data_IF_830867512238
#
_entry.id   IF_830867512238
#
_cell.length_a   1.000
_cell.length_b   1.000
_cell.length_c   1.000
_cell.angle_alpha   90.00
_cell.angle_beta   90.00
_cell.angle_gamma   90.00
#
_symmetry.space_group_name_H-M   'P 1'
#
loop_
_entity.id
_entity.type
_entity.pdbx_description
1 polymer ?
#
# COMPACT_ATOMS: atom_id res chain seq x y z
N UNK A 1 3.29 2.00 28.39
CA UNK A 1 2.93 3.65 28.93
C UNK A 1 4.11 4.39 28.05
N UNK A 2 3.78 5.09 26.92
CA UNK A 2 4.50 6.43 26.51
C UNK A 2 5.08 7.43 27.65
N UNK A 3 6.58 7.71 28.30
CA UNK A 3 6.39 8.65 28.59
C UNK A 3 6.27 10.00 28.71
N UNK A 4 5.79 10.47 29.69
CA UNK A 4 5.27 12.15 29.90
C UNK A 4 5.86 12.36 30.16
N UNK A 5 6.07 14.12 29.35
CA UNK A 5 6.24 15.37 30.25
C UNK A 5 5.37 16.14 29.93
N UNK A 6 5.47 16.92 31.09
CA UNK A 6 4.53 17.85 31.35
C UNK A 6 4.75 19.28 31.41
N UNK A 7 4.62 20.50 30.60
CA UNK A 7 5.47 21.58 30.34
C UNK A 7 4.62 22.49 30.52
N UNK A 8 5.24 23.28 31.64
CA UNK A 8 3.93 24.77 31.63
C UNK A 8 3.92 25.73 30.39
N UNK A 9 2.83 26.17 29.94
CA UNK A 9 3.16 27.15 28.85
C UNK A 9 4.18 28.03 28.70
N UNK A 10 4.27 28.65 30.06
CA UNK A 10 4.81 29.83 30.29
C UNK A 10 6.85 29.12 30.04
N UNK A 11 6.76 28.37 29.55
CA UNK A 11 8.01 27.53 29.90
C UNK A 11 8.35 26.65 28.05
N UNK A 12 7.15 26.63 27.56
CA UNK A 12 7.34 25.86 26.49
C UNK A 12 7.85 26.27 25.00
N UNK A 13 7.66 27.76 24.72
CA UNK A 13 8.15 28.33 23.95
C UNK A 13 9.68 28.42 24.06
N UNK A 14 10.37 28.70 25.36
CA UNK A 14 11.93 28.60 24.88
C UNK A 14 12.30 27.26 25.35
N UNK A 15 11.80 25.87 25.23
CA UNK A 15 12.40 24.70 25.52
C UNK A 15 12.16 23.89 23.89
N UNK A 16 11.66 24.26 22.49
CA UNK A 16 11.32 23.80 21.57
C UNK A 16 12.34 23.17 21.24
N UNK A 17 13.54 23.06 20.83
CA UNK A 17 14.66 22.18 20.25
C UNK A 17 14.56 21.34 21.45
N UNK A 18 14.74 21.40 22.65
CA UNK A 18 14.47 19.92 23.19
C UNK A 18 13.60 19.26 23.30
N UNK A 19 12.25 19.82 23.27
CA UNK A 19 11.21 19.18 22.92
C UNK A 19 11.13 18.25 21.68
N UNK A 20 11.35 18.43 20.46
CA UNK A 20 11.87 17.95 19.49
C UNK A 20 12.82 16.73 19.91
N UNK A 21 14.23 17.19 20.51
CA UNK A 21 14.49 16.01 20.75
C UNK A 21 13.85 15.09 21.22
N UNK A 22 13.08 15.50 22.29
CA UNK A 22 12.56 14.37 23.82
C UNK A 22 11.53 13.70 22.33
N UNK A 23 10.35 14.33 21.66
CA UNK A 23 9.92 13.46 20.95
C UNK A 23 10.68 12.24 20.08
N UNK A 24 11.93 12.58 19.62
CA UNK A 24 12.51 11.78 18.93
C UNK A 24 13.24 10.47 19.69
N UNK A 25 12.88 10.22 20.84
CA UNK A 25 13.26 9.37 22.13
C UNK A 25 11.97 8.97 22.05
N UNK A 26 10.88 9.60 21.65
CA UNK A 26 9.73 8.49 21.82
C UNK A 26 8.70 9.58 23.37
N UNK A 27 9.04 10.17 23.70
CA UNK A 27 8.70 10.80 25.05
C UNK A 27 7.65 12.03 24.58
N UNK A 28 6.60 12.34 24.76
CA UNK A 28 5.13 13.13 24.44
C UNK A 28 5.76 13.86 25.43
N UNK A 29 5.06 15.77 24.97
CA UNK A 29 5.35 16.68 25.70
C UNK A 29 4.14 17.11 25.82
N UNK A 30 3.40 16.94 27.53
CA UNK A 30 1.88 17.64 27.63
C UNK A 30 2.09 19.10 27.92
N UNK A 31 1.72 20.22 27.04
CA UNK A 31 1.21 21.89 27.52
C UNK A 31 0.28 21.94 28.72
N UNK A 32 0.65 22.35 29.58
CA UNK A 32 0.02 22.84 30.63
C UNK A 32 -0.48 24.27 30.92
N UNK A 33 -1.47 24.51 30.99
CA UNK A 33 -2.01 26.18 32.12
C UNK A 33 -2.56 25.50 33.42
N UNK A 34 -2.53 26.13 34.37
CA UNK A 34 -3.43 26.07 35.73
C UNK A 34 -3.74 25.01 35.90
N UNK A 35 -2.29 23.69 35.73
CA UNK A 35 -2.58 22.62 35.68
C UNK A 35 -3.77 21.81 34.97
N UNK A 36 -3.73 22.21 34.02
CA UNK A 36 -4.63 21.55 33.00
C UNK A 36 -4.20 21.11 31.51
N UNK A 37 -3.89 20.45 31.03
CA UNK A 37 -3.13 19.91 29.54
C UNK A 37 -4.36 20.99 28.78
N UNK A 38 -3.23 21.87 27.55
CA UNK A 38 -4.35 22.25 26.91
C UNK A 38 -3.54 21.95 25.48
N UNK A 39 -2.32 21.28 25.59
CA UNK A 39 -1.82 20.68 24.06
C UNK A 39 -0.95 19.84 24.24
N UNK A 40 -1.05 19.03 23.17
CA UNK A 40 0.27 17.93 23.34
C UNK A 40 0.92 18.22 22.22
N UNK A 41 2.39 18.19 22.05
CA UNK A 41 3.09 17.67 21.43
C UNK A 41 3.83 15.86 21.48
N UNK A 42 3.17 15.18 19.81
CA UNK A 42 3.65 14.20 19.62
C UNK A 42 4.43 13.71 18.46
N UNK A 43 5.03 12.60 18.65
CA UNK A 43 5.44 12.26 17.69
C UNK A 43 4.67 12.12 16.55
N UNK A 44 4.35 11.50 15.34
CA UNK A 44 3.54 11.32 14.47
C UNK A 44 3.01 10.56 14.50
N UNK A 45 3.75 9.26 15.05
CA UNK A 45 3.50 8.03 15.36
C UNK A 45 2.08 7.75 16.33
N UNK A 46 2.74 8.60 17.41
CA UNK A 46 1.97 8.55 18.74
C UNK A 46 0.50 9.18 18.52
N UNK A 47 0.48 10.35 18.13
CA UNK A 47 -1.05 10.82 17.47
C UNK A 47 -2.03 10.00 16.93
N UNK A 48 -1.22 8.95 16.39
CA UNK A 48 -1.81 8.03 15.76
C UNK A 48 -2.72 7.53 16.13
N UNK A 49 -1.46 6.81 17.08
CA UNK A 49 -2.53 5.88 18.47
C UNK A 49 -3.43 5.95 19.33
N UNK A 50 -3.38 7.53 19.26
CA UNK A 50 -4.31 8.12 20.72
C UNK A 50 -5.91 8.73 19.10
N UNK A 51 -5.38 9.08 18.09
CA UNK A 51 -6.02 9.02 17.60
C UNK A 51 -7.26 8.03 17.19
N UNK A 52 -6.61 6.61 17.17
CA UNK A 52 -7.34 5.96 16.40
C UNK A 52 -7.58 4.46 17.82
N UNK A 53 -7.54 4.74 19.00
CA UNK A 53 -7.87 4.10 20.01
C UNK A 53 -7.06 3.12 20.17
N UNK A 54 -5.98 3.16 20.26
CA UNK A 54 -4.74 2.06 20.52
C UNK A 54 -3.48 1.46 19.51
N UNK A 55 -3.15 0.25 19.64
CA UNK A 55 -2.03 -0.32 18.44
C UNK A 55 -2.85 -0.95 17.33
N UNK A 56 -3.51 0.07 16.46
CA UNK A 56 -3.99 -0.86 15.03
C UNK A 56 -2.84 -1.40 14.87
N UNK A 57 -2.92 -2.73 14.48
CA UNK A 57 -2.12 -3.70 13.67
C UNK A 57 -1.97 -2.84 12.21
N UNK A 58 -0.83 -2.79 11.60
CA UNK A 58 -0.65 -2.56 10.41
C UNK A 58 -1.16 -3.53 9.04
N UNK A 59 -1.81 -2.77 8.16
CA UNK A 59 -2.68 -3.63 6.88
C UNK A 59 -1.28 -4.25 5.75
N UNK A 60 -1.47 -5.23 6.27
CA UNK A 60 -0.35 -5.59 5.13
C UNK A 60 -1.15 -6.02 3.81
N UNK A 61 -0.90 -5.31 2.57
CA UNK A 61 -1.99 -5.58 1.09
C UNK A 61 -1.24 -5.78 0.42
N UNK A 62 -1.75 -6.97 -0.72
CA UNK A 62 -0.82 -7.21 -1.78
C UNK A 62 -2.17 -6.77 -3.24
N UNK A 63 -1.29 -6.18 -3.87
CA UNK A 63 -2.73 -6.43 -5.25
C UNK A 63 -1.63 -7.81 -5.87
N UNK A 64 -2.99 -7.92 -6.12
CA UNK A 64 -2.80 -9.43 -7.12
C UNK A 64 -3.96 -9.53 -7.83
N UNK A 65 -2.89 -10.21 -9.24
CA UNK A 65 -3.94 -10.96 -10.52
C UNK A 65 -2.89 -11.34 -11.25
N UNK A 66 -3.33 -12.92 -11.15
CA UNK A 66 -2.04 -13.94 -12.80
C UNK A 66 -2.35 -13.02 -13.70
N UNK A 67 -3.17 -11.93 -14.42
CA UNK A 67 -3.03 -11.62 -15.56
C UNK A 67 -2.21 -10.06 -15.37
N UNK A 68 -0.82 -10.25 -16.80
CA UNK A 68 -0.34 -9.62 -16.84
C UNK A 68 -1.20 -8.11 -16.66
N UNK A 69 -0.85 -6.63 -17.39
CA UNK A 69 -1.59 -5.83 -17.50
C UNK A 69 -3.03 -5.45 -16.84
N UNK A 70 -3.12 -5.80 -15.60
CA UNK A 70 -3.90 -5.60 -14.90
C UNK A 70 -4.33 -4.26 -14.18
N UNK A 71 -3.48 -3.69 -14.20
CA UNK A 71 -3.03 -2.06 -13.13
C UNK A 71 -2.44 -2.26 -11.49
N UNK A 72 -2.05 -3.56 -11.29
CA UNK A 72 -1.61 -4.21 -9.98
C UNK A 72 -0.35 -2.85 -9.61
N UNK A 73 0.02 -2.59 -10.42
CA UNK A 73 1.96 -1.69 -10.40
C UNK A 73 1.12 -0.16 -9.77
N UNK A 74 0.18 0.23 -11.05
CA UNK A 74 -0.98 1.37 -11.28
C UNK A 74 -1.58 2.12 -9.67
N UNK A 75 -2.07 0.95 -9.35
CA UNK A 75 -2.90 0.79 -8.52
C UNK A 75 -2.10 0.60 -7.06
N UNK A 76 -0.82 0.53 -6.76
CA UNK A 76 -0.02 0.12 -5.78
C UNK A 76 0.66 1.48 -6.00
N UNK A 77 1.02 1.68 -7.00
CA UNK A 77 1.76 3.70 -6.75
C UNK A 77 0.32 4.67 -6.49
N UNK A 78 -0.70 4.66 -6.91
CA UNK A 78 -1.73 5.64 -6.57
C UNK A 78 -2.66 5.11 -4.86
N UNK A 79 -2.47 4.10 -4.47
CA UNK A 79 -2.98 4.08 -3.31
C UNK A 79 -1.96 4.46 -2.25
N UNK A 80 -0.77 3.97 -2.46
CA UNK A 80 0.39 4.69 -1.48
C UNK A 80 0.48 6.09 -0.87
N UNK A 81 0.53 6.98 -2.41
CA UNK A 81 0.46 8.19 -2.59
C UNK A 81 -1.00 9.32 -1.85
N UNK A 82 -2.34 7.96 -1.96
CA UNK A 82 -3.41 8.70 -2.14
C UNK A 82 -3.80 8.36 -0.21
N UNK A 83 -3.16 7.12 0.31
CA UNK A 83 -2.91 7.00 1.27
C UNK A 83 -1.93 8.23 2.43
N UNK A 84 -0.96 8.26 1.78
CA UNK A 84 0.44 9.19 2.53
C UNK A 84 -0.36 10.54 2.48
N UNK A 85 -0.78 11.09 1.15
CA UNK A 85 -2.15 12.37 1.24
C UNK A 85 -2.90 12.43 2.37
N UNK A 86 -3.37 11.17 3.15
CA UNK A 86 -4.08 11.56 4.01
C UNK A 86 -3.31 11.79 5.77
N UNK A 87 -2.24 11.38 5.25
CA UNK A 87 -1.21 11.34 6.94
C UNK A 87 -0.95 10.38 7.28
N UNK A 88 -1.07 8.69 6.58
CA UNK A 88 -0.67 7.72 6.70
C UNK A 88 0.20 7.37 6.31
N UNK A 89 1.16 6.51 7.57
CA UNK A 89 2.68 5.97 7.36
C UNK A 89 2.28 5.13 6.67
N UNK A 90 2.58 4.93 5.06
CA UNK A 90 2.66 3.89 3.86
C UNK A 90 4.18 3.74 3.72
N UNK A 91 4.30 1.72 3.39
CA UNK A 91 5.50 1.54 2.93
C UNK A 91 4.74 1.08 1.73
N UNK A 92 5.53 1.24 0.54
CA UNK A 92 5.35 0.19 -0.94
C UNK A 92 6.37 -0.79 -1.08
N UNK A 93 6.18 -1.69 -1.43
CA UNK A 93 7.21 -3.15 -1.54
C UNK A 93 6.76 -3.29 -2.96
N UNK A 94 8.01 -3.11 -4.03
CA UNK A 94 7.99 -3.79 -5.03
C UNK A 94 8.66 -4.85 -5.57
N UNK A 95 7.89 -6.08 -5.01
CA UNK A 95 8.08 -7.43 -5.25
C UNK A 95 8.13 -8.22 -7.00
N UNK A 96 8.67 -7.23 -7.49
CA UNK A 96 9.22 -7.81 -9.52
C UNK A 96 10.73 -7.43 -9.09
N UNK A 97 10.59 -8.12 -10.25
CA UNK A 97 12.17 -8.51 -10.83
C UNK A 97 12.31 -7.49 -12.22
N UNK A 98 11.13 -7.01 -12.28
CA UNK A 98 10.68 -5.59 -13.52
C UNK A 98 11.28 -4.39 -13.17
N UNK A 99 11.30 -3.75 -11.84
CA UNK A 99 10.89 -3.26 -10.80
C UNK A 99 10.21 -2.03 -11.52
N UNK A 100 9.14 -2.25 -11.62
CA UNK A 100 8.64 -1.18 -12.79
C UNK A 100 7.86 0.25 -11.64
N UNK A 101 7.45 -0.49 -10.95
CA UNK A 101 6.85 0.89 -9.60
C UNK A 101 8.07 1.38 -9.05
N UNK A 102 9.09 0.89 -9.06
CA UNK A 102 10.18 1.79 -8.30
C UNK A 102 10.74 2.42 -9.76
N UNK A 103 10.72 2.22 -10.92
CA UNK A 103 10.92 2.96 -11.79
C UNK A 103 9.79 3.87 -12.09
N UNK A 104 8.57 3.51 -11.93
CA UNK A 104 7.30 4.72 -12.39
C UNK A 104 7.34 5.58 -11.07
N UNK A 105 8.38 5.14 -10.22
CA UNK A 105 8.50 6.41 -8.89
C UNK A 105 9.63 7.27 -9.25
N UNK A 106 10.68 7.26 -9.97
CA UNK A 106 11.53 7.64 -10.65
C UNK A 106 13.28 7.79 -9.92
N UNK A 107 13.22 6.50 -9.60
CA UNK A 107 14.24 5.83 -9.61
C UNK A 107 14.70 4.89 -10.33
N UNK A 108 15.93 4.94 -10.81
CA UNK A 108 16.95 4.32 -11.82
C UNK A 108 17.40 3.09 -11.11
N UNK A 109 17.19 2.02 -11.40
CA UNK A 109 18.16 1.03 -10.92
C UNK A 109 19.07 0.79 -10.27
N UNK A 110 20.39 0.79 -11.78
CA UNK A 110 21.37 1.14 -11.62
C UNK A 110 22.14 1.98 -10.69
N UNK A 111 21.42 3.45 -10.27
CA UNK A 111 22.23 4.21 -9.83
C UNK A 111 21.61 4.66 -8.59
N UNK A 112 20.27 4.50 -8.20
CA UNK A 112 19.45 4.79 -7.14
C UNK A 112 19.19 3.63 -5.39
N UNK A 113 19.40 2.98 -6.64
CA UNK A 113 19.55 1.38 -5.47
C UNK A 113 20.39 0.73 -5.50
N UNK A 114 20.60 -0.08 -4.58
CA UNK A 114 21.52 -0.63 -3.85
C UNK A 114 21.03 -2.20 -3.56
N UNK A 115 21.65 -3.44 -3.39
CA UNK A 115 20.95 -4.42 -2.86
C UNK A 115 20.29 -4.60 -2.02
N UNK A 116 20.71 -3.75 -0.86
CA UNK A 116 20.00 -3.69 1.01
C UNK A 116 19.13 -3.17 0.75
N UNK A 117 18.84 -2.21 -0.17
CA UNK A 117 17.19 -1.82 -0.22
C UNK A 117 16.24 -3.13 -0.84
N UNK A 118 16.38 -3.58 -1.33
CA UNK A 118 15.65 -4.50 -2.27
C UNK A 118 15.09 -5.41 -0.67
N UNK A 119 13.97 -5.98 -0.92
CA UNK A 119 13.79 -7.45 -0.46
C UNK A 119 14.21 -8.63 -0.31
N UNK A 120 15.31 -8.44 -1.42
CA UNK A 120 15.97 -10.28 -1.47
C UNK A 120 16.92 -10.03 -0.20
N UNK A 121 17.65 -9.52 0.38
CA UNK A 121 17.76 -10.37 1.66
C UNK A 121 16.71 -10.08 2.68
N UNK A 122 16.19 -9.66 2.26
CA UNK A 122 15.25 -10.11 3.89
C UNK A 122 14.09 -11.80 3.54
N UNK A 123 14.11 -11.90 2.61
CA UNK A 123 13.85 -13.29 1.75
C UNK A 123 14.85 -14.30 1.80
N UNK A 124 15.73 -14.22 1.56
CA UNK A 124 17.09 -15.50 1.35
C UNK A 124 17.92 -15.36 2.61
N UNK A 125 17.97 -14.02 2.85
CA UNK A 125 19.14 -14.30 4.25
C UNK A 125 18.37 -13.49 5.40
N UNK A 126 17.16 -13.36 5.66
CA UNK A 126 16.52 -13.29 6.82
C UNK A 126 16.88 -11.66 7.60
N UNK A 127 17.58 -10.98 6.55
CA UNK A 127 17.75 -9.50 7.11
C UNK A 127 16.84 -8.46 7.06
N UNK A 128 16.78 -7.82 7.88
CA UNK A 128 16.05 -6.23 8.22
C UNK A 128 15.97 -5.59 6.76
N UNK A 129 14.42 -5.02 6.55
CA UNK A 129 14.51 -4.30 5.42
C UNK A 129 14.95 -3.05 5.26
N UNK A 130 15.31 -2.13 4.63
CA UNK A 130 16.00 -0.85 4.62
C UNK A 130 15.14 -0.08 3.38
N UNK A 131 14.09 0.21 3.76
CA UNK A 131 13.49 0.87 2.59
C UNK A 131 14.20 2.25 2.50
N UNK A 132 13.99 3.21 1.59
CA UNK A 132 14.47 4.23 1.05
C UNK A 132 12.86 5.48 1.21
N UNK A 133 13.06 6.53 1.56
CA UNK A 133 12.15 7.54 1.54
C UNK A 133 11.94 7.90 -0.09
N UNK A 134 10.73 8.39 0.12
CA UNK A 134 10.05 9.13 -1.65
C UNK A 134 9.69 10.64 -1.66
N UNK A 135 9.91 11.16 -2.44
CA UNK A 135 9.70 12.53 -2.71
C UNK A 135 7.77 13.03 -2.95
N UNK A 136 7.31 11.66 -2.12
CA UNK A 136 6.05 11.33 -2.14
C UNK A 136 5.33 11.13 -1.01
N UNK A 137 6.35 11.31 -0.40
CA UNK A 137 5.59 11.13 1.16
C UNK A 137 5.22 9.51 2.05
N UNK A 138 5.64 8.43 1.41
CA UNK A 138 5.63 7.56 1.65
C UNK A 138 7.38 6.67 1.51
N UNK A 139 7.41 6.00 1.87
CA UNK A 139 8.64 4.82 2.28
C UNK A 139 8.56 3.85 0.94
N UNK A 140 9.87 3.08 0.28
CA UNK A 140 9.89 2.12 -0.52
C UNK A 140 10.90 1.32 -0.52
N UNK A 141 10.49 -0.02 -0.43
CA UNK A 141 11.24 -1.57 -0.53
C UNK A 141 11.21 -1.45 -2.26
N UNK A 142 12.46 -1.09 -2.93
CA UNK A 142 12.62 -0.98 -4.52
C UNK A 142 12.79 -2.42 -5.02
N UNK A 143 12.20 -2.60 -5.67
CA UNK A 143 12.44 -4.08 -7.23
C UNK A 143 13.20 -3.74 -7.68
N UNK A 144 14.32 -5.26 -7.89
CA UNK A 144 15.79 -4.90 -8.67
C UNK A 144 15.42 -6.25 -9.37
N UNK A 145 16.37 -6.49 -10.40
CA UNK A 145 16.45 -7.45 -11.29
C UNK A 145 16.78 -8.97 -10.63
N UNK A 146 17.88 -8.76 -9.35
CA UNK A 146 17.97 -9.90 -8.46
C UNK A 146 17.09 -10.26 -8.08
N UNK A 147 16.07 -9.93 -8.00
CA UNK A 147 14.89 -10.79 -7.22
C UNK A 147 14.54 -11.95 -8.04
N UNK A 148 14.92 -12.22 -9.37
CA UNK A 148 14.95 -13.56 -10.38
C UNK A 148 15.60 -14.38 -9.55
N UNK A 149 16.42 -14.24 -8.77
CA UNK A 149 17.53 -15.46 -8.23
C UNK A 149 16.47 -16.44 -6.97
N UNK A 150 15.51 -15.16 -6.62
CA UNK A 150 14.29 -16.14 -5.42
C UNK A 150 13.39 -17.41 -6.43
N UNK A 151 14.25 -18.58 -6.72
CA UNK A 151 13.53 -18.92 -8.16
C UNK A 151 12.45 -20.15 -6.94
N UNK A 152 12.86 -20.62 -6.21
CA UNK A 152 12.20 -21.42 -4.90
C UNK A 152 12.06 -20.84 -3.47
N UNK A 153 11.32 -21.38 -2.73
CA UNK A 153 10.69 -20.44 -1.47
C UNK A 153 10.35 -22.00 -0.49
N UNK A 154 10.90 -22.43 0.49
CA UNK A 154 10.40 -23.34 1.45
C UNK A 154 9.53 -22.19 2.55
N UNK A 155 8.71 -23.08 3.20
CA UNK A 155 8.21 -22.57 4.23
C UNK A 155 8.47 -21.40 4.96
N UNK A 156 9.95 -21.86 5.40
CA UNK A 156 10.80 -20.32 6.46
C UNK A 156 10.92 -19.13 5.29
N UNK A 157 10.97 -18.91 4.20
CA UNK A 157 11.36 -18.30 3.35
C UNK A 157 9.98 -17.66 2.57
N UNK A 158 9.00 -18.07 2.56
CA UNK A 158 7.90 -17.41 2.57
C UNK A 158 7.64 -16.53 3.54
N UNK A 159 8.17 -16.99 4.47
CA UNK A 159 7.19 -15.96 6.22
C UNK A 159 8.40 -14.89 6.79
N UNK A 160 10.24 -15.06 5.69
CA UNK A 160 10.50 -14.66 6.34
C UNK A 160 10.42 -12.87 6.02
N UNK A 161 9.62 -13.03 4.89
CA UNK A 161 9.35 -11.17 4.66
C UNK A 161 8.39 -10.91 5.14
N UNK A 162 6.99 -11.78 5.39
CA UNK A 162 5.95 -11.24 6.28
C UNK A 162 6.95 -10.73 7.90
N UNK A 163 7.50 -11.42 8.19
CA UNK A 163 8.20 -11.22 9.58
C UNK A 163 9.13 -10.25 10.05
N UNK A 164 9.79 -9.38 8.51
CA UNK A 164 10.42 -7.95 8.41
C UNK A 164 9.11 -7.07 8.28
N UNK A 165 8.18 -7.24 7.65
CA UNK A 165 7.20 -6.00 7.13
C UNK A 165 6.63 -6.12 8.88
N UNK A 166 6.60 -6.77 9.40
CA UNK A 166 5.37 -6.51 10.54
C UNK A 166 6.53 -6.04 11.63
N UNK A 167 7.55 -6.66 11.84
CA UNK A 167 8.78 -6.08 12.32
C UNK A 167 9.04 -4.30 11.71
N UNK A 168 9.41 -3.86 10.67
CA UNK A 168 9.55 -2.88 10.40
C UNK A 168 8.26 -1.85 10.51
N UNK A 169 7.17 -2.59 10.56
CA UNK A 169 5.80 -1.71 10.75
C UNK A 169 5.76 -0.85 12.02
N UNK A 170 6.22 -2.16 12.92
CA UNK A 170 5.95 -1.79 14.28
C UNK A 170 6.79 -0.55 14.54
N UNK A 171 8.62 -0.70 14.43
CA UNK A 171 9.37 0.27 14.64
C UNK A 171 9.22 1.47 13.79
N UNK A 172 9.02 1.82 12.36
CA UNK A 172 8.77 3.02 11.78
C UNK A 172 7.36 3.54 11.58
N UNK A 173 6.24 2.98 12.25
CA UNK A 173 4.57 3.10 12.79
C UNK A 173 4.19 2.96 11.34
N UNK A 174 4.23 2.07 10.28
CA UNK A 174 3.59 1.92 9.01
C UNK A 174 2.48 1.44 9.09
N UNK A 175 0.95 2.29 9.08
CA UNK A 175 -0.40 1.89 8.87
C UNK A 175 -0.87 0.79 7.48
N UNK A 176 -0.20 0.98 6.49
CA UNK A 176 -0.49 0.58 5.11
C UNK A 176 1.34 -0.12 4.76
N UNK A 177 0.81 -1.57 4.35
CA UNK A 177 1.87 -1.54 3.60
C UNK A 177 1.23 -2.38 2.30
N UNK A 178 1.84 -1.79 0.76
CA UNK A 178 1.03 -2.35 -0.23
C UNK A 178 2.64 -3.14 -0.84
N UNK A 179 2.21 -4.31 -1.05
CA UNK A 179 2.99 -5.09 -2.09
C UNK A 179 2.34 -5.18 -3.48
N UNK A 180 3.60 -4.82 -4.10
CA UNK A 180 3.26 -4.93 -5.79
C UNK A 180 3.75 -6.31 -6.06
N UNK A 181 3.17 -7.02 -6.82
CA UNK A 181 3.91 -8.51 -6.75
C UNK A 181 3.61 -9.37 -8.31
N UNK A 182 4.43 -9.29 -8.94
CA UNK A 182 4.36 -9.36 -10.76
C UNK A 182 3.72 -11.23 -10.70
N UNK A 183 2.87 -11.37 -11.70
CA UNK A 183 2.45 -12.68 -12.25
C UNK A 183 3.51 -13.41 -12.55
N UNK A 184 4.51 -12.73 -13.37
CA UNK A 184 5.61 -13.42 -14.08
C UNK A 184 6.55 -13.99 -12.78
N UNK A 185 6.24 -13.70 -11.75
CA UNK A 185 7.66 -14.51 -10.07
C UNK A 185 6.07 -15.26 -9.79
N UNK A 186 5.97 -16.73 -9.97
CA UNK A 186 4.73 -17.03 -9.21
C UNK A 186 5.64 -17.29 -8.05
N UNK A 187 6.90 -17.63 -7.68
CA UNK A 187 7.77 -17.45 -5.95
C UNK A 187 7.64 -16.26 -5.53
N UNK A 188 7.80 -15.35 -6.02
CA UNK A 188 7.13 -14.14 -5.49
C UNK A 188 6.40 -13.81 -5.38
N UNK A 189 5.21 -14.06 -6.24
CA UNK A 189 3.68 -13.96 -5.87
C UNK A 189 3.11 -14.61 -4.58
N UNK A 190 4.08 -15.90 -4.40
CA UNK A 190 3.73 -16.91 -3.16
C UNK A 190 4.26 -16.13 -2.02
N UNK A 191 5.27 -15.74 -1.79
CA UNK A 191 5.94 -15.04 -0.94
C UNK A 191 4.78 -13.33 -0.46
N UNK A 192 4.37 -12.74 -1.58
CA UNK A 192 3.67 -11.87 -0.82
C UNK A 192 2.50 -11.75 -0.91
N UNK A 193 1.75 -13.04 -0.67
CA UNK A 193 0.04 -13.65 -0.65
C UNK A 193 0.76 -14.48 0.69
N UNK A 194 1.67 -14.97 1.02
CA UNK A 194 2.01 -15.19 2.48
C UNK A 194 2.15 -14.51 3.33
N UNK A 195 3.01 -13.08 2.83
CA UNK A 195 3.39 -11.87 3.68
C UNK A 195 1.91 -11.23 4.00
N UNK A 196 0.86 -11.18 3.16
CA UNK A 196 -0.01 -10.33 3.27
C UNK A 196 -1.05 -10.65 4.55
N UNK A 197 -2.28 -9.56 4.82
CA UNK A 197 -3.12 -9.55 5.74
C UNK A 197 -4.64 -9.72 3.94
N UNK A 198 -4.33 -9.32 3.48
CA UNK A 198 -5.75 -9.22 2.50
C UNK A 198 -4.85 -8.77 1.14
N UNK A 199 -5.90 -9.11 0.33
CA UNK A 199 -5.29 -8.98 -1.43
C UNK A 199 -6.59 -8.06 -1.72
N UNK A 200 -6.00 -7.06 -2.41
CA UNK A 200 -7.09 -6.19 -3.64
C UNK A 200 -6.78 -7.22 -5.05
N UNK A 201 -7.55 -7.31 -5.42
CA UNK A 201 -7.40 -7.68 -6.99
C UNK A 201 -8.23 -6.85 -8.36
N UNK A 202 -7.03 -6.42 -8.77
CA UNK A 202 -7.52 -5.52 -9.97
C UNK A 202 -7.72 -6.56 -11.13
N UNK A 203 -9.58 -6.50 -11.64
CA UNK A 203 -9.67 -7.28 -12.91
C UNK A 203 -10.26 -6.26 -14.12
N UNK A 204 -10.05 -7.25 -14.89
CA UNK A 204 -10.11 -6.24 -16.43
C UNK A 204 -11.85 -6.24 -17.07
N UNK A 205 -12.25 -5.79 -16.84
CA UNK A 205 -13.83 -5.81 -17.30
C UNK A 205 -13.75 -6.26 -18.68
N UNK A 206 -13.45 -7.81 -18.86
CA UNK A 206 -13.26 -8.97 -19.67
C UNK A 206 -13.84 -10.37 -19.45
N UNK A 207 -13.76 -11.04 -20.35
CA UNK A 207 -14.02 -12.57 -20.08
C UNK A 207 -12.63 -13.09 -18.88
N UNK A 208 -12.06 -12.05 -19.01
CA UNK A 208 -10.59 -12.34 -18.48
C UNK A 208 -10.71 -12.02 -16.78
N UNK A 209 -11.42 -11.18 -16.73
CA UNK A 209 -12.25 -10.95 -15.36
C UNK A 209 -12.37 -11.73 -14.64
N UNK A 210 -13.78 -12.40 -15.04
CA UNK A 210 -13.93 -14.10 -15.12
C UNK A 210 -13.24 -14.64 -14.01
N UNK A 211 -12.15 -15.35 -15.12
CA UNK A 211 -11.63 -16.23 -15.04
C UNK A 211 -10.56 -15.73 -13.92
N UNK A 212 -10.39 -14.09 -13.59
CA UNK A 212 -9.59 -13.48 -12.60
C UNK A 212 -9.93 -13.99 -11.03
N UNK A 213 -11.15 -13.53 -11.19
CA UNK A 213 -11.74 -13.89 -10.16
C UNK A 213 -11.50 -15.57 -9.35
N UNK A 214 -12.06 -16.80 -9.87
CA UNK A 214 -11.35 -17.76 -9.65
C UNK A 214 -10.13 -18.01 -9.35
N UNK A 215 -9.24 -17.39 -10.11
CA UNK A 215 -7.55 -17.83 -9.83
C UNK A 215 -7.66 -16.71 -8.65
N UNK A 216 -7.94 -15.75 -7.73
CA UNK A 216 -7.79 -15.33 -6.79
C UNK A 216 -7.83 -15.84 -5.87
N UNK A 217 -9.31 -16.59 -5.45
CA UNK A 217 -10.15 -17.47 -4.81
C UNK A 217 -8.62 -18.29 -4.75
N UNK A 218 -8.56 -18.99 -5.89
CA UNK A 218 -7.75 -20.51 -5.11
C UNK A 218 -6.14 -19.91 -4.83
N UNK A 219 -5.96 -18.68 -4.97
CA UNK A 219 -4.64 -18.14 -4.11
C UNK A 219 -4.70 -18.11 -3.04
N UNK A 220 -6.14 -17.84 -2.45
CA UNK A 220 -6.64 -17.38 -1.17
C UNK A 220 -6.60 -18.96 0.08
N UNK A 221 -7.10 -19.82 -1.06
CA UNK A 221 -7.71 -20.93 -0.57
C UNK A 221 -6.38 -22.17 -0.42
N UNK A 222 -5.24 -22.02 -1.19
CA UNK A 222 -3.93 -22.77 -1.50
C UNK A 222 -2.86 -21.71 -0.21
N UNK A 223 -3.04 -20.82 -0.07
CA UNK A 223 -2.09 -19.71 0.84
C UNK A 223 -3.01 -20.07 2.23
N UNK A 224 -4.50 -20.98 2.75
CA UNK A 224 -4.80 -21.16 3.77
C UNK A 224 -4.05 -21.83 4.86
N UNK A 225 -3.21 -22.35 4.57
CA UNK A 225 -2.11 -23.45 4.99
C UNK A 225 -1.03 -23.40 5.69
N UNK A 226 -0.35 -22.00 5.42
CA UNK A 226 0.67 -20.97 5.59
C UNK A 226 0.30 -19.73 6.40
N UNK A 227 -0.71 -18.82 5.35
CA UNK A 227 -1.45 -18.00 5.89
C UNK A 227 -2.95 -17.99 6.14
N UNK A 228 -3.61 -18.13 7.45
CA UNK A 228 -4.96 -18.76 7.05
C UNK A 228 -6.21 -17.28 7.40
N UNK A 229 -4.84 -16.63 7.57
CA UNK A 229 -5.67 -15.11 7.49
C UNK A 229 -5.70 -14.46 6.73
N UNK A 230 -5.24 -14.55 5.17
CA UNK A 230 -5.38 -14.20 3.76
C UNK A 230 -6.87 -13.83 3.60
N UNK A 231 -7.25 -12.81 3.74
CA UNK A 231 -8.71 -12.51 2.71
C UNK A 231 -8.37 -11.56 1.43
N UNK A 232 -9.66 -11.92 0.77
CA UNK A 232 -9.86 -10.70 -0.19
C UNK A 232 -10.41 -9.73 0.35
N UNK A 233 -9.69 -8.23 0.32
CA UNK A 233 -10.51 -7.32 0.83
C UNK A 233 -11.15 -6.42 -0.14
N UNK A 234 -11.45 -6.14 -1.38
CA UNK A 234 -11.40 -5.81 -2.58
C UNK A 234 -11.56 -6.32 -4.07
N UNK A 235 -12.29 -5.97 -5.09
CA UNK A 235 -12.11 -6.33 -5.86
C UNK A 235 -11.99 -4.72 -6.48
N UNK A 236 -11.39 -4.66 -7.73
CA UNK A 236 -11.47 -3.45 -8.59
C UNK A 236 -11.33 -3.49 -9.71
N UNK A 237 -12.81 -3.01 -10.67
CA UNK A 237 -13.05 -3.55 -12.06
C UNK A 237 -12.12 -2.34 -12.60
N UNK A 238 -10.87 -2.54 -13.46
CA UNK A 238 -10.36 -1.94 -14.26
C UNK A 238 -10.90 -2.20 -15.66
N UNK A 239 -10.67 -1.21 -16.55
CA UNK A 239 -11.29 -1.00 -18.50
C UNK A 239 -12.60 -0.64 -18.21
N UNK A 240 -12.90 -0.42 -17.39
CA UNK A 240 -14.69 0.31 -17.18
C UNK A 240 -14.70 0.86 -18.88
N UNK A 241 -15.16 0.74 -19.69
CA UNK A 241 -15.20 1.16 -21.51
C UNK A 241 -16.79 0.87 -21.52
N UNK A 242 -17.22 1.81 -22.46
CA UNK A 242 -18.64 1.91 -22.78
C UNK A 242 -18.99 1.08 -24.39
N UNK A 243 -18.10 0.14 -24.59
CA UNK A 243 -18.63 -0.86 -25.68
C UNK A 243 -19.78 -2.15 -24.92
N UNK A 244 -20.28 -2.36 -25.99
CA UNK A 244 -21.51 -3.33 -25.28
C UNK A 244 -21.10 -4.17 -24.98
N UNK A 245 -19.82 -4.90 -25.32
CA UNK A 245 -18.98 -5.80 -24.66
C UNK A 245 -18.27 -5.69 -23.19
N UNK A 246 -17.78 -4.77 -23.05
CA UNK A 246 -17.26 -4.31 -21.98
C UNK A 246 -18.23 -4.19 -20.80
N UNK A 247 -19.41 -3.66 -21.27
CA UNK A 247 -20.61 -3.50 -20.61
C UNK A 247 -21.22 -4.78 -19.70
N UNK A 248 -21.29 -5.67 -20.91
CA UNK A 248 -21.88 -6.81 -20.79
C UNK A 248 -21.10 -7.91 -19.53
N UNK A 249 -19.59 -8.00 -19.93
CA UNK A 249 -18.55 -8.27 -19.18
C UNK A 249 -18.66 -7.48 -17.79
N UNK A 250 -18.72 -6.56 -17.67
CA UNK A 250 -18.83 -6.08 -16.04
C UNK A 250 -20.36 -6.26 -15.48
N UNK A 251 -21.32 -6.77 -16.05
CA UNK A 251 -22.50 -7.46 -15.64
C UNK A 251 -22.21 -8.50 -15.40
N UNK A 252 -21.85 -8.89 -15.63
CA UNK A 252 -21.31 -10.36 -15.42
C UNK A 252 -20.28 -10.44 -14.21
N UNK A 253 -19.38 -9.75 -14.14
CA UNK A 253 -18.19 -9.39 -13.14
C UNK A 253 -19.03 -9.21 -11.97
N UNK A 254 -20.01 -8.44 -11.62
CA UNK A 254 -20.81 -7.88 -10.71
C UNK A 254 -21.57 -8.39 -10.04
N UNK A 255 -22.24 -9.06 -10.88
CA UNK A 255 -23.22 -10.24 -10.58
C UNK A 255 -22.63 -11.76 -9.72
N UNK A 256 -21.43 -11.97 -10.15
CA UNK A 256 -21.00 -12.90 -9.54
C UNK A 256 -19.88 -12.10 -8.20
N UNK A 257 -19.34 -11.36 -7.95
CA UNK A 257 -19.03 -10.57 -7.01
C UNK A 257 -20.06 -10.51 -5.99
N UNK A 258 -21.35 -9.99 -6.56
CA UNK A 258 -22.59 -9.58 -5.15
C UNK A 258 -22.48 -11.05 -4.81
N UNK A 259 -22.88 -12.32 -5.66
CA UNK A 259 -22.83 -13.33 -5.34
C UNK A 259 -22.15 -13.73 -3.96
N UNK A 260 -21.00 -13.60 -4.18
CA UNK A 260 -19.61 -13.68 -3.15
C UNK A 260 -19.67 -12.96 -2.12
N UNK A 261 -20.41 -11.78 -2.03
CA UNK A 261 -20.57 -10.95 -0.96
C UNK A 261 -18.90 -9.98 -0.99
N UNK A 262 -18.43 -10.14 -1.57
CA UNK A 262 -16.84 -9.47 -1.64
C UNK A 262 -17.04 -7.88 -2.48
N UNK A 263 -16.88 -7.28 -1.12
CA UNK A 263 -16.31 -5.53 -1.71
C UNK A 263 -15.44 -4.84 -3.48
N UNK A 264 -16.24 -4.41 -4.00
CA UNK A 264 -15.81 -4.06 -5.04
C UNK A 264 -15.96 -2.59 -5.76
N UNK A 265 -14.56 -1.93 -6.55
CA UNK A 265 -15.31 -1.17 -6.92
C UNK A 265 -15.08 -0.95 -8.28
N UNK A 266 -16.21 -0.47 -8.59
CA UNK A 266 -16.94 -0.76 -10.73
C UNK A 266 -16.65 0.62 -11.08
N UNK A 267 -15.61 1.41 -11.77
CA UNK A 267 -15.29 2.40 -12.50
C UNK A 267 -14.12 2.46 -12.50
N UNK A 268 -12.92 2.08 -11.99
CA UNK A 268 -11.57 2.63 -13.12
C UNK A 268 -11.60 2.66 -14.04
N UNK A 269 -12.15 4.09 -15.51
CA UNK A 269 -12.44 4.17 -16.86
C UNK A 269 -10.58 3.99 -17.05
N UNK A 270 -10.73 3.14 -17.75
CA UNK A 270 -8.97 3.36 -18.51
C UNK A 270 -9.07 3.92 -19.34
N UNK A 271 -8.51 5.03 -19.14
CA UNK A 271 -7.94 6.29 -19.79
C UNK A 271 -6.66 6.20 -19.80
N UNK A 272 -5.93 5.65 -21.24
CA UNK A 272 -4.62 5.53 -21.13
C UNK A 272 -3.55 6.85 -20.80
N UNK A 273 -4.43 8.15 -21.65
CA UNK A 273 -3.63 9.46 -21.45
C UNK A 273 -3.24 9.61 -19.92
N UNK A 274 -3.94 9.48 -18.83
CA UNK A 274 -3.45 9.96 -17.34
C UNK A 274 -2.50 9.24 -17.43
N UNK A 275 -2.54 8.02 -17.00
CA UNK A 275 -1.64 6.97 -17.08
C UNK A 275 -0.67 6.62 -17.59
N UNK A 276 0.04 7.38 -18.76
CA UNK A 276 0.52 7.23 -19.57
C UNK A 276 1.25 8.24 -19.41
N UNK A 277 1.06 9.60 -18.79
CA UNK A 277 1.34 10.71 -18.52
C UNK A 277 1.91 10.66 -17.42
N UNK A 278 1.58 9.94 -16.38
CA UNK A 278 1.87 9.84 -14.99
C UNK A 278 3.36 8.62 -15.05
N UNK A 279 3.57 7.82 -16.12
CA UNK A 279 4.57 7.39 -16.17
C UNK A 279 5.41 7.43 -16.44
N UNK A 280 5.28 8.32 -17.72
CA UNK A 280 6.41 9.47 -18.35
C UNK A 280 6.80 10.44 -17.60
N UNK A 281 6.26 11.08 -16.92
CA UNK A 281 6.51 11.72 -15.68
C UNK A 281 7.37 11.29 -14.27
N UNK A 282 6.96 9.67 -14.22
CA UNK A 282 7.77 8.89 -13.12
C UNK A 282 6.69 9.95 -12.06
N UNK A 283 5.55 9.92 -12.18
CA UNK A 283 4.97 10.25 -10.48
C UNK A 283 3.45 9.85 -10.57
N UNK A 284 3.03 9.57 -9.23
CA UNK A 284 1.24 9.32 -9.29
C UNK A 284 0.32 10.18 -9.97
N UNK A 285 -0.72 9.88 -10.66
CA UNK A 285 -1.26 10.43 -11.53
C UNK A 285 -2.27 11.70 -10.55
N UNK A 286 -2.52 11.15 -9.04
CA UNK A 286 -3.29 11.92 -8.42
C UNK A 286 -2.49 13.12 -7.50
N UNK A 287 -0.87 12.94 -8.07
CA UNK A 287 -0.16 14.09 -7.72
C UNK A 287 -0.03 14.92 -8.91
N UNK A 288 -0.60 14.58 -10.12
CA UNK A 288 0.06 15.81 -11.46
C UNK A 288 -0.81 17.27 -11.00
N UNK A 289 -0.72 17.97 -11.65
CA UNK A 289 -1.39 19.62 -11.19
C UNK A 289 -1.92 19.67 -12.22
N UNK A 290 -2.88 20.51 -11.93
CA UNK A 290 -4.06 21.08 -12.65
C UNK A 290 -3.76 22.14 -13.86
N UNK A 291 -2.14 21.98 -13.72
CA UNK A 291 -1.91 22.95 -15.16
C UNK A 291 -2.05 22.41 -16.38
N UNK A 292 -1.52 21.33 -16.21
CA UNK A 292 -2.06 19.92 -17.30
C UNK A 292 -3.29 19.55 -17.79
N UNK A 293 -4.47 21.15 -17.34
CA UNK A 293 -5.97 20.93 -18.12
C UNK A 293 -6.20 20.77 -19.36
N UNK A 294 -5.33 20.82 -20.17
CA UNK A 294 -5.84 19.58 -21.53
C UNK A 294 -5.53 18.47 -21.74
N UNK A 295 -5.27 17.81 -20.52
CA UNK A 295 -5.00 16.37 -20.49
C UNK A 295 -6.75 15.79 -20.46
N UNK A 296 -7.31 14.97 -21.44
CA UNK A 296 -8.98 14.50 -21.29
C UNK A 296 -8.51 13.30 -20.17
N UNK A 297 -9.50 14.18 -19.58
CA UNK A 297 -10.12 13.00 -18.11
C UNK A 297 -8.99 12.22 -17.28
N UNK A 298 -8.36 13.42 -16.91
CA UNK A 298 -7.54 13.89 -15.69
C UNK A 298 -8.39 13.67 -14.20
N UNK A 299 -8.88 14.55 -14.10
CA UNK A 299 -9.85 14.79 -13.19
C UNK A 299 -11.03 13.42 -12.93
N UNK A 300 -11.25 12.89 -13.68
CA UNK A 300 -12.40 11.76 -13.63
C UNK A 300 -11.24 10.64 -12.73
N UNK A 301 -10.55 10.85 -13.74
CA UNK A 301 -9.10 9.20 -12.87
C UNK A 301 -8.87 9.71 -11.82
N UNK A 302 -8.42 10.84 -11.19
CA UNK A 302 -8.25 11.41 -9.97
C UNK A 302 -9.72 10.98 -9.04
N UNK A 303 -10.99 11.46 -9.61
CA UNK A 303 -11.97 11.38 -8.72
C UNK A 303 -12.25 9.85 -8.39
N UNK A 304 -12.11 8.95 -9.65
CA UNK A 304 -11.58 7.45 -9.58
C UNK A 304 -10.84 6.69 -8.26
N UNK A 305 -9.54 7.19 -8.38
CA UNK A 305 -8.74 6.80 -7.59
C UNK A 305 -9.18 7.32 -6.16
N UNK A 306 -9.47 8.46 -5.90
CA UNK A 306 -9.98 9.07 -4.47
C UNK A 306 -10.89 8.45 -3.74
N UNK A 307 -11.99 7.49 -4.58
CA UNK A 307 -13.47 6.85 -4.31
C UNK A 307 -12.50 5.19 -3.84
N UNK A 308 -11.45 5.28 -4.74
CA UNK A 308 -10.60 3.51 -4.36
C UNK A 308 -9.69 3.88 -3.12
N UNK A 309 -9.43 5.06 -2.73
CA UNK A 309 -8.74 5.23 -1.41
C UNK A 309 -9.51 5.15 -0.46
N UNK A 310 -10.67 6.20 -0.26
CA UNK A 310 -11.62 5.88 0.64
C UNK A 310 -12.47 4.94 0.79
N UNK A 311 -12.73 3.54 -0.07
CA UNK A 311 -13.09 2.53 0.09
C UNK A 311 -12.32 1.77 0.68
N UNK A 312 -10.77 1.43 0.25
CA UNK A 312 -9.64 1.12 1.22
C UNK A 312 -9.61 1.47 2.71
N UNK A 313 -9.81 2.40 2.72
CA UNK A 313 -9.46 3.70 3.92
C UNK A 313 -10.94 2.67 5.04
N UNK A 314 -12.49 2.68 4.72
CA UNK A 314 -13.74 2.10 5.31
C UNK A 314 -13.69 0.83 5.06
N UNK A 315 -12.99 0.09 4.71
CA UNK A 315 -12.76 -1.46 4.71
C UNK A 315 -12.09 -1.78 5.72
N UNK A 316 -10.95 -1.36 6.21
CA UNK A 316 -9.68 -1.36 6.91
C UNK A 316 -10.18 -0.81 8.17
N UNK A 317 -10.33 0.21 8.35
CA UNK A 317 -10.93 0.90 9.19
C UNK A 317 -12.30 -0.05 10.24
N UNK A 318 -13.19 -0.56 9.26
CA UNK A 318 -14.71 -1.39 9.85
C UNK A 318 -13.98 -2.40 10.89
N UNK A 319 -14.52 -2.56 12.42
CA UNK A 319 -14.57 -3.43 13.02
C UNK A 319 -14.35 -4.79 12.78
N UNK A 320 -13.48 -5.52 13.10
CA UNK A 320 -13.04 -7.00 12.57
C UNK A 320 -14.33 -7.68 13.33
N UNK A 321 -15.42 -8.27 11.96
CA UNK A 321 -16.65 -9.25 12.45
C UNK A 321 -16.36 -9.89 13.51
N UNK A 322 -16.97 -10.11 14.69
CA UNK A 322 -16.20 -11.01 15.94
C UNK A 322 -17.55 -12.40 15.60
#
# INVERSE_FOLDING_TARGET
>A
MANKRIVPISNFRQGLKRHFDELKRGQSVHVSSHHKTIGVLLHPSDYWELANGGKRMSEIITLYNHTGGSAKTTLTRELAFGLAQKGYRVLAVDLDSQANLTEFLGYLIDVDIRPEHTALSAILENQPLNPIETRFGFDLVPGHEDLRRVRRADIAELLNLRKHLKKIAAERGYQYILIDASPAGETLSSIASASANKLICPIPSTIKGLRSIRSTISVVQESASINPDLEILMYVLTRAGRTSGVRYANEQITEQLDQLGVPYFNGLTERSTPFEFAAAECRPVLSLEYSNRNMSGIETTKEELNQIVALLESLTQAPVKS
#
